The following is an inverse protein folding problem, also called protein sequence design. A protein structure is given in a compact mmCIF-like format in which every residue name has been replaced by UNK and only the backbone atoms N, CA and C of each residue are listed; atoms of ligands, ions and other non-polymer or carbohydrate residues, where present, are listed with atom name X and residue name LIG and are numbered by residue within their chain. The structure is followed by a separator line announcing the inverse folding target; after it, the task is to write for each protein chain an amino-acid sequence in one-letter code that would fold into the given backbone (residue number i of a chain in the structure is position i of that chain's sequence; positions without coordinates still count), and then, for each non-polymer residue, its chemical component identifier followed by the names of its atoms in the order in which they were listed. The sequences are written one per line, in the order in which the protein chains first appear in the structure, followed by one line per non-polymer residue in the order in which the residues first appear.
data_IF_992485719830
#
_entry.id   IF_992485719830
#
_cell.length_a   1.000
_cell.length_b   1.000
_cell.length_c   1.000
_cell.angle_alpha   90.00
_cell.angle_beta   90.00
_cell.angle_gamma   90.00
#
_symmetry.space_group_name_H-M   'P 1'
#
loop_
_entity.id
_entity.type
_entity.pdbx_description
1 polymer ?
#
# COMPACT_ATOMS: atom_id res chain seq x y z
N UNK A 1 8.42 34.25 2.49
CA UNK A 1 9.92 33.72 2.59
C UNK A 1 9.66 32.36 1.99
N UNK A 2 9.72 32.31 0.68
CA UNK A 2 9.53 31.02 -0.45
C UNK A 2 11.07 30.64 -0.28
N UNK A 3 10.92 29.23 -0.34
CA UNK A 3 11.59 28.02 -0.42
C UNK A 3 11.83 26.94 -1.09
N UNK A 4 12.32 27.11 -2.07
CA UNK A 4 12.48 26.33 -3.53
C UNK A 4 13.64 25.42 -3.49
N UNK A 5 12.60 24.19 -3.31
CA UNK A 5 13.99 23.21 -3.55
C UNK A 5 14.63 22.73 -5.10
N UNK A 6 15.51 22.38 -4.97
CA UNK A 6 17.07 22.28 -6.40
C UNK A 6 17.25 20.58 -6.15
N UNK A 7 16.20 19.81 -7.33
CA UNK A 7 16.50 18.63 -7.14
C UNK A 7 18.00 18.47 -7.85
N UNK A 8 19.21 17.82 -8.16
CA UNK A 8 20.40 17.61 -8.49
C UNK A 8 20.22 15.85 -8.69
N UNK A 9 19.89 16.09 -10.25
CA UNK A 9 20.30 14.61 -10.56
C UNK A 9 21.41 14.96 -11.62
N UNK A 10 22.26 13.17 -11.44
CA UNK A 10 23.48 13.24 -12.53
C UNK A 10 23.19 12.71 -13.93
N UNK A 11 23.27 13.49 -14.77
CA UNK A 11 23.97 13.47 -16.07
C UNK A 11 24.09 15.17 -17.03
N UNK A 12 24.44 15.66 -17.08
CA UNK A 12 24.66 17.33 -18.01
C UNK A 12 24.43 16.84 -19.01
N UNK A 13 23.36 17.38 -19.24
CA UNK A 13 23.41 18.77 -20.65
C UNK A 13 22.57 19.39 -20.33
N UNK A 14 22.95 20.84 -20.27
CA UNK A 14 22.46 22.26 -20.20
C UNK A 14 21.35 22.73 -21.50
N UNK A 15 19.86 22.84 -21.14
CA UNK A 15 19.31 23.50 -22.50
C UNK A 15 18.62 24.43 -21.40
N UNK A 16 18.47 25.78 -22.28
CA UNK A 16 17.52 26.62 -21.83
C UNK A 16 16.13 26.50 -22.52
N UNK A 17 14.74 26.36 -21.93
CA UNK A 17 13.78 27.12 -22.07
C UNK A 17 13.31 27.62 -21.08
N UNK A 18 12.62 29.02 -21.51
CA UNK A 18 11.72 29.54 -20.73
C UNK A 18 10.16 29.10 -20.49
N UNK A 19 10.05 29.43 -19.09
CA UNK A 19 8.37 29.35 -18.86
C UNK A 19 7.34 30.51 -19.48
N UNK A 20 6.20 29.72 -20.01
CA UNK A 20 4.84 30.38 -20.07
C UNK A 20 3.92 30.89 -19.08
N UNK A 21 4.31 32.23 -19.33
CA UNK A 21 3.78 33.14 -18.16
C UNK A 21 1.56 33.38 -18.46
N UNK A 22 0.87 32.73 -17.68
CA UNK A 22 -0.51 32.87 -17.64
C UNK A 22 -0.78 34.34 -17.35
N UNK A 23 -0.73 35.20 -17.99
CA UNK A 23 -1.80 36.24 -17.83
C UNK A 23 -3.45 36.31 -18.15
N UNK A 24 -4.12 36.36 -16.81
CA UNK A 24 -5.09 37.20 -16.92
C UNK A 24 -5.93 38.13 -17.96
N UNK A 25 -6.74 37.89 -19.41
CA UNK A 25 -7.14 39.17 -20.05
C UNK A 25 -8.55 39.02 -20.75
N UNK A 26 -9.89 39.56 -19.95
CA UNK A 26 -10.83 39.84 -20.63
C UNK A 26 -11.17 39.65 -21.92
N UNK A 27 -12.45 39.69 -22.54
CA UNK A 27 -13.83 39.94 -23.38
C UNK A 27 -13.01 41.11 -24.56
N UNK A 28 -13.08 41.01 -25.51
CA UNK A 28 -14.27 41.80 -26.69
C UNK A 28 -14.09 41.28 -27.54
N UNK A 29 -15.57 41.38 -27.88
CA UNK A 29 -17.07 40.61 -29.33
C UNK A 29 -16.25 41.34 -30.60
N UNK A 30 -16.53 41.04 -31.60
CA UNK A 30 -16.51 41.37 -32.95
C UNK A 30 -17.48 40.54 -33.90
N UNK A 31 -18.25 41.28 -34.86
CA UNK A 31 -19.56 40.43 -35.18
C UNK A 31 -19.25 39.83 -36.69
N UNK A 32 -19.92 39.30 -37.50
CA UNK A 32 -19.79 38.36 -38.42
C UNK A 32 -20.56 39.79 -39.62
N UNK A 33 -20.30 39.72 -41.34
CA UNK A 33 -21.02 39.18 -41.61
C UNK A 33 -20.38 38.57 -43.06
N UNK A 34 -22.12 37.48 -43.42
CA UNK A 34 -21.92 36.73 -44.68
C UNK A 34 -21.61 36.22 -45.71
N UNK A 35 -22.10 35.37 -46.17
CA UNK A 35 -23.08 35.08 -47.53
C UNK A 35 -23.52 34.21 -47.90
N UNK A 36 -24.35 33.27 -48.23
CA UNK A 36 -25.07 32.18 -49.19
C UNK A 36 -25.55 30.75 -48.65
N UNK A 37 -26.36 30.33 -48.41
CA UNK A 37 -27.96 30.54 -49.10
C UNK A 37 -27.59 29.51 -49.73
N UNK A 38 -28.18 27.96 -50.46
CA UNK A 38 -29.96 27.81 -50.26
C UNK A 38 -29.78 26.59 -50.63
N UNK A 39 -30.53 25.87 -49.49
CA UNK A 39 -32.63 25.37 -49.86
C UNK A 39 -32.27 23.73 -50.56
N UNK A 40 -33.39 23.10 -49.51
CA UNK A 40 -33.93 21.48 -49.24
C UNK A 40 -35.13 21.66 -50.33
N UNK A 41 -35.92 20.54 -50.69
CA UNK A 41 -35.89 19.28 -50.55
C UNK A 41 -36.70 18.15 -51.44
N UNK A 42 -36.46 16.97 -51.19
CA UNK A 42 -37.30 15.89 -51.83
C UNK A 42 -37.51 15.12 -51.15
N UNK A 43 -38.89 14.45 -51.08
CA UNK A 43 -39.79 13.40 -50.26
C UNK A 43 -39.96 12.78 -51.61
N UNK A 44 -39.59 11.43 -50.94
CA UNK A 44 -40.84 9.92 -51.64
C UNK A 44 -41.23 9.21 -50.57
N UNK A 45 -42.82 8.49 -50.68
CA UNK A 45 -43.21 7.87 -49.34
C UNK A 45 -42.37 6.58 -49.74
N UNK A 46 -43.04 5.61 -48.41
CA UNK A 46 -43.12 4.16 -48.65
C UNK A 46 -43.44 3.26 -47.15
N UNK A 47 -44.63 3.38 -47.29
CA UNK A 47 -45.29 2.75 -46.16
C UNK A 47 -45.30 1.38 -45.57
N UNK A 48 -45.18 0.82 -44.36
CA UNK A 48 -44.82 -0.52 -43.75
C UNK A 48 -45.01 -0.43 -42.70
N UNK A 49 -46.05 -0.47 -41.96
CA UNK A 49 -46.93 -1.10 -40.93
C UNK A 49 -46.38 -2.12 -40.17
N UNK A 50 -45.75 -2.28 -38.94
CA UNK A 50 -46.94 -2.63 -37.52
C UNK A 50 -45.66 -3.06 -36.57
N UNK A 51 -46.35 -2.75 -35.43
CA UNK A 51 -45.76 -3.56 -34.28
C UNK A 51 -44.45 -3.54 -33.02
N UNK A 52 -44.71 -2.56 -32.28
CA UNK A 52 -44.23 -2.83 -30.50
C UNK A 52 -45.20 -3.78 -29.67
N UNK A 53 -44.93 -4.37 -28.39
CA UNK A 53 -44.02 -4.53 -27.92
C UNK A 53 -42.90 -5.31 -26.69
N UNK A 54 -42.52 -5.07 -25.96
CA UNK A 54 -41.93 -5.41 -24.64
C UNK A 54 -41.34 -6.78 -24.36
N UNK A 55 -40.01 -6.36 -23.65
CA UNK A 55 -39.94 -7.14 -22.06
C UNK A 55 -39.15 -8.41 -22.30
N UNK A 56 -37.69 -8.63 -22.08
CA UNK A 56 -37.41 -9.70 -20.98
C UNK A 56 -37.48 -10.94 -21.16
N UNK A 57 -36.89 -11.64 -21.80
CA UNK A 57 -36.54 -13.27 -20.94
C UNK A 57 -35.13 -14.48 -21.39
N UNK A 58 -34.76 -14.74 -20.18
CA UNK A 58 -34.71 -16.06 -20.66
C UNK A 58 -33.77 -17.01 -21.69
N UNK A 59 -32.75 -17.03 -21.30
CA UNK A 59 -31.51 -18.47 -20.75
C UNK A 59 -31.38 -19.57 -22.02
N UNK A 60 -29.94 -20.33 -21.43
CA UNK A 60 -29.55 -21.29 -21.91
C UNK A 60 -29.60 -21.91 -23.02
N UNK A 61 -28.86 -22.77 -24.26
CA UNK A 61 -29.26 -24.07 -24.34
C UNK A 61 -27.44 -24.55 -24.42
N UNK A 62 -27.00 -25.71 -23.71
CA UNK A 62 -25.80 -26.29 -23.81
C UNK A 62 -26.06 -27.52 -25.03
N UNK A 63 -24.72 -28.27 -25.65
CA UNK A 63 -23.66 -28.69 -24.35
C UNK A 63 -22.57 -29.02 -25.46
N UNK A 64 -21.75 -29.94 -24.52
CA UNK A 64 -20.46 -30.91 -24.18
C UNK A 64 -19.12 -30.25 -25.23
N UNK A 65 -17.97 -30.73 -24.88
CA UNK A 65 -16.96 -31.32 -24.87
C UNK A 65 -15.98 -31.60 -23.96
N UNK A 66 -15.36 -32.27 -23.17
CA UNK A 66 -14.10 -32.44 -22.55
C UNK A 66 -12.83 -33.42 -23.18
N UNK A 67 -11.82 -33.44 -22.70
CA UNK A 67 -10.66 -32.36 -23.21
C UNK A 67 -9.58 -33.22 -24.22
N UNK A 68 -8.54 -32.33 -24.27
CA UNK A 68 -7.33 -32.88 -25.15
C UNK A 68 -6.23 -32.21 -23.92
N UNK A 69 -5.34 -33.00 -23.63
CA UNK A 69 -4.47 -32.49 -22.82
C UNK A 69 -3.02 -32.72 -23.92
N UNK A 70 -1.91 -31.54 -24.10
CA UNK A 70 -0.98 -31.59 -24.54
C UNK A 70 -0.06 -30.99 -23.58
N UNK A 71 0.86 -31.76 -24.05
CA UNK A 71 2.34 -32.13 -23.69
C UNK A 71 3.37 -30.91 -23.96
N UNK A 72 4.05 -30.73 -22.82
CA UNK A 72 5.15 -29.90 -23.18
C UNK A 72 6.00 -30.48 -23.94
N UNK A 73 6.94 -29.03 -24.35
CA UNK A 73 8.13 -28.90 -25.26
C UNK A 73 8.90 -27.27 -25.26
N UNK A 74 10.10 -27.67 -24.37
CA UNK A 74 11.32 -27.08 -24.94
C UNK A 74 11.20 -25.84 -25.13
N UNK A 75 11.69 -24.81 -24.19
CA UNK A 75 12.66 -23.68 -24.47
C UNK A 75 12.82 -22.06 -24.48
N UNK A 76 13.29 -21.74 -23.03
CA UNK A 76 14.21 -20.41 -24.15
C UNK A 76 14.26 -19.92 -22.42
N UNK A 77 15.66 -19.89 -22.33
CA UNK A 77 16.42 -20.34 -21.14
C UNK A 77 17.32 -18.57 -21.41
N UNK A 78 16.71 -17.25 -21.11
CA UNK A 78 17.36 -15.81 -20.61
C UNK A 78 17.48 -15.50 -19.09
N UNK A 79 18.39 -14.95 -19.35
CA UNK A 79 19.13 -15.00 -17.78
C UNK A 79 18.51 -14.04 -17.46
N UNK A 80 17.70 -14.06 -16.25
CA UNK A 80 17.06 -12.78 -15.06
C UNK A 80 18.02 -12.28 -14.43
N UNK A 81 18.05 -10.88 -14.84
CA UNK A 81 18.79 -9.77 -14.21
C UNK A 81 18.35 -9.69 -13.24
N UNK A 82 19.20 -10.10 -12.27
CA UNK A 82 19.08 -10.17 -10.51
C UNK A 82 19.31 -8.32 -10.64
N UNK A 83 18.22 -7.26 -10.12
CA UNK A 83 17.84 -6.38 -9.69
C UNK A 83 18.58 -6.40 -8.43
N UNK A 84 19.70 -6.00 -8.17
CA UNK A 84 19.99 -6.00 -6.65
C UNK A 84 19.35 -4.75 -5.95
N UNK A 85 18.60 -5.44 -5.16
CA UNK A 85 17.64 -5.29 -3.82
C UNK A 85 18.91 -4.48 -2.88
N UNK A 86 18.99 -3.65 -2.93
CA UNK A 86 19.87 -2.48 -2.05
C UNK A 86 18.82 -2.54 -0.89
N UNK A 87 20.23 -3.31 0.00
CA UNK A 87 20.06 -3.99 1.83
C UNK A 87 20.59 -2.63 1.98
N UNK A 88 19.81 -1.88 3.05
CA UNK A 88 19.71 -0.80 4.09
C UNK A 88 21.21 -0.95 4.78
N UNK A 89 22.18 -0.29 4.75
CA UNK A 89 23.33 0.41 5.88
C UNK A 89 22.45 0.62 6.64
N UNK A 90 23.27 -0.82 7.60
CA UNK A 90 22.87 -0.40 9.12
C UNK A 90 24.23 0.12 9.29
N UNK A 91 23.71 2.01 9.79
CA UNK A 91 24.73 2.74 10.46
C UNK A 91 24.69 1.84 11.86
N UNK A 92 26.01 1.38 12.14
CA UNK A 92 26.76 1.08 13.31
C UNK A 92 27.06 1.73 14.09
N UNK A 93 27.17 2.95 13.99
CA UNK A 93 27.61 3.96 14.96
C UNK A 93 26.61 4.55 15.74
N UNK A 94 25.49 3.85 15.83
CA UNK A 94 24.42 4.03 16.96
C UNK A 94 24.75 3.53 18.36
N UNK A 95 25.76 2.43 18.31
CA UNK A 95 25.63 1.41 19.35
C UNK A 95 26.59 2.16 20.63
N UNK A 96 25.56 2.14 21.87
CA UNK A 96 26.76 2.47 23.02
C UNK A 96 27.25 1.26 23.54
N UNK A 97 28.87 1.78 23.79
CA UNK A 97 29.78 1.15 23.91
C UNK A 97 29.76 0.54 25.48
N UNK A 98 30.14 -0.91 25.80
CA UNK A 98 29.64 -1.85 27.24
C UNK A 98 30.73 -0.97 27.89
N UNK A 99 30.17 -0.88 29.07
CA UNK A 99 31.16 -0.41 30.18
C UNK A 99 31.18 -1.57 30.91
N UNK A 100 31.99 -2.06 31.73
CA UNK A 100 32.56 -2.91 32.59
C UNK A 100 32.04 -3.63 33.78
N UNK A 101 32.12 -5.12 33.91
CA UNK A 101 31.04 -5.51 34.88
C UNK A 101 31.70 -5.16 35.92
N UNK A 102 30.22 -5.18 36.94
CA UNK A 102 29.99 -4.91 38.44
C UNK A 102 28.53 -5.22 38.61
N UNK A 103 28.37 -6.19 39.94
CA UNK A 103 27.67 -6.97 40.41
C UNK A 103 25.97 -6.85 39.97
N UNK A 104 25.71 -7.99 40.33
CA UNK A 104 24.35 -9.40 39.29
C UNK A 104 23.49 -8.41 39.60
N UNK A 105 22.83 -7.76 38.69
CA UNK A 105 21.15 -7.68 38.98
C UNK A 105 20.68 -8.95 37.67
N UNK A 106 19.62 -9.34 37.46
CA UNK A 106 18.83 -10.27 36.44
C UNK A 106 19.43 -10.03 34.86
N UNK A 107 20.29 -10.73 34.76
CA UNK A 107 21.01 -10.88 33.38
C UNK A 107 20.43 -10.51 31.77
N UNK A 108 20.84 -9.54 31.29
CA UNK A 108 20.73 -8.79 29.92
C UNK A 108 19.90 -10.00 29.16
N UNK A 109 18.34 -9.79 28.54
CA UNK A 109 17.34 -10.24 27.59
C UNK A 109 18.24 -10.64 26.72
N UNK A 110 18.83 -11.59 26.71
CA UNK A 110 19.39 -12.46 25.68
C UNK A 110 18.87 -12.62 24.53
N UNK A 111 19.23 -12.47 22.93
CA UNK A 111 18.19 -12.77 22.25
C UNK A 111 18.08 -14.24 22.15
N UNK A 112 16.95 -14.83 21.54
CA UNK A 112 16.24 -15.96 21.35
C UNK A 112 17.59 -17.03 20.39
N UNK A 113 17.84 -18.04 20.71
CA UNK A 113 18.50 -19.02 20.22
C UNK A 113 18.45 -19.29 18.73
N UNK A 114 19.35 -18.82 17.56
CA UNK A 114 18.72 -19.29 16.40
C UNK A 114 17.46 -20.28 16.01
N UNK A 115 17.36 -21.62 17.06
CA UNK A 115 16.51 -22.61 16.34
C UNK A 115 14.83 -22.04 16.61
N UNK A 116 15.19 -21.28 17.88
CA UNK A 116 13.96 -20.60 18.10
C UNK A 116 13.90 -19.24 17.48
N UNK A 117 14.86 -18.40 17.48
CA UNK A 117 14.36 -17.67 15.98
C UNK A 117 13.26 -18.16 14.52
N UNK A 118 14.09 -19.30 14.64
CA UNK A 118 13.75 -19.92 13.18
C UNK A 118 12.44 -20.60 13.65
N UNK A 119 12.04 -20.76 14.62
CA UNK A 119 10.45 -21.47 14.81
C UNK A 119 9.78 -19.96 14.98
N UNK A 120 9.83 -18.80 15.60
CA UNK A 120 9.58 -17.36 15.09
C UNK A 120 9.18 -16.78 14.06
N UNK A 121 10.14 -17.19 13.24
CA UNK A 121 10.40 -16.57 11.84
C UNK A 121 9.35 -17.46 10.69
N UNK A 122 9.31 -18.54 10.98
CA UNK A 122 7.97 -19.95 10.76
C UNK A 122 6.60 -19.39 11.28
N UNK A 123 6.56 -19.55 12.49
CA UNK A 123 4.89 -18.77 12.84
C UNK A 123 4.28 -17.76 12.61
N UNK A 124 5.24 -16.51 12.15
CA UNK A 124 5.10 -15.45 11.57
C UNK A 124 4.81 -15.06 10.07
N UNK A 125 5.76 -16.23 9.47
CA UNK A 125 5.56 -16.92 8.62
C UNK A 125 3.93 -17.39 8.08
N UNK A 126 3.21 -18.16 8.79
CA UNK A 126 2.45 -18.78 8.82
C UNK A 126 0.86 -17.60 9.09
N UNK A 127 0.74 -17.30 10.18
CA UNK A 127 0.13 -15.70 10.67
C UNK A 127 0.33 -15.01 9.02
N UNK A 128 0.86 -14.68 8.75
CA UNK A 128 0.93 -13.17 7.52
C UNK A 128 0.62 -14.10 6.26
N UNK A 129 0.61 -15.07 6.27
CA UNK A 129 0.04 -15.82 4.95
C UNK A 129 -1.59 -16.57 5.48
N UNK A 130 -1.96 -16.66 6.34
CA UNK A 130 -3.20 -16.97 6.74
C UNK A 130 -4.18 -15.64 6.90
N UNK A 131 -3.48 -14.36 6.63
CA UNK A 131 -4.60 -12.88 6.34
C UNK A 131 -5.02 -13.16 4.66
N UNK A 132 -6.11 -12.22 5.03
CA UNK A 132 -7.04 -12.17 4.08
C UNK A 132 -6.56 -11.05 2.79
N UNK A 133 -6.23 -9.61 3.92
CA UNK A 133 -5.81 -8.45 3.50
C UNK A 133 -4.50 -7.90 4.33
N UNK A 134 -3.74 -6.66 3.73
CA UNK A 134 -2.88 -6.08 4.55
C UNK A 134 -2.92 -5.72 5.34
N UNK A 135 -4.24 -4.63 5.83
CA UNK A 135 -5.08 -4.52 6.96
C UNK A 135 -4.55 -5.80 8.04
N UNK A 136 -4.91 -6.49 7.84
CA UNK A 136 -5.19 -8.05 8.82
C UNK A 136 -3.94 -8.58 8.64
N UNK A 137 -2.79 -8.08 7.98
CA UNK A 137 -1.35 -9.15 8.02
C UNK A 137 -0.39 -8.23 9.18
N UNK A 138 -1.07 -6.64 8.79
CA UNK A 138 -0.24 -6.00 9.83
C UNK A 138 -0.74 -6.13 11.29
N UNK A 139 -2.41 -6.29 11.10
CA UNK A 139 -2.90 -6.19 13.02
C UNK A 139 -1.76 -7.69 13.34
N UNK A 140 -2.10 -8.73 12.66
CA UNK A 140 -1.26 -9.92 12.82
C UNK A 140 0.18 -9.63 13.44
N UNK A 141 1.35 -8.66 12.91
CA UNK A 141 2.46 -8.50 13.00
C UNK A 141 2.65 -7.59 14.32
N UNK A 142 2.01 -6.66 14.27
CA UNK A 142 1.74 -5.92 15.46
C UNK A 142 2.09 -6.98 17.02
N UNK A 143 0.87 -7.57 16.75
CA UNK A 143 0.18 -8.69 18.40
C UNK A 143 1.64 -9.72 18.13
N UNK A 144 1.87 -10.38 16.93
CA UNK A 144 3.05 -11.52 17.17
C UNK A 144 4.01 -10.54 17.87
N UNK A 145 4.69 -9.14 17.01
CA UNK A 145 5.76 -8.79 17.46
C UNK A 145 5.63 -8.76 18.99
N UNK A 146 5.34 -7.93 19.65
CA UNK A 146 4.71 -7.90 21.14
C UNK A 146 4.56 -8.59 21.74
N UNK A 147 4.51 -9.96 21.89
CA UNK A 147 4.28 -11.14 22.08
C UNK A 147 6.38 -12.02 22.01
N UNK A 148 6.77 -11.62 20.75
CA UNK A 148 7.80 -12.71 19.94
C UNK A 148 9.19 -11.59 21.08
N UNK A 149 9.02 -10.99 20.77
CA UNK A 149 10.46 -9.96 21.43
C UNK A 149 10.49 -9.37 22.52
N UNK A 150 11.28 -9.87 23.27
CA UNK A 150 11.34 -9.83 25.00
C UNK A 150 11.66 -8.24 25.22
N UNK A 151 10.89 -8.25 26.14
CA UNK A 151 10.65 -6.75 26.79
C UNK A 151 10.06 -5.89 26.38
N UNK A 152 9.28 -6.35 25.36
CA UNK A 152 9.18 -5.31 24.54
C UNK A 152 6.93 -5.30 25.57
N UNK A 153 6.92 -3.98 25.35
CA UNK A 153 5.77 -3.95 26.21
C UNK A 153 4.46 -3.66 24.84
N UNK A 154 4.81 -2.80 24.04
CA UNK A 154 3.55 -2.86 22.87
C UNK A 154 4.37 -2.60 21.42
N UNK A 155 4.04 -2.52 20.30
CA UNK A 155 4.10 -2.97 19.39
C UNK A 155 3.40 -2.21 18.69
N UNK A 156 3.69 -1.18 17.30
CA UNK A 156 2.81 -1.04 16.51
C UNK A 156 3.59 -1.45 15.40
N UNK A 157 2.71 -1.17 14.00
CA UNK A 157 3.16 -1.20 12.74
C UNK A 157 2.15 -0.40 11.71
N UNK A 158 3.11 0.41 11.07
CA UNK A 158 2.16 1.85 10.26
C UNK A 158 3.13 1.86 8.91
N UNK A 159 2.44 1.64 7.17
CA UNK A 159 3.19 1.49 6.19
C UNK A 159 2.10 2.95 5.64
N UNK A 160 3.13 3.78 4.85
CA UNK A 160 2.12 4.80 4.52
C UNK A 160 2.48 4.66 2.64
N UNK A 161 1.72 4.34 2.07
CA UNK A 161 1.66 4.54 0.52
C UNK A 161 1.48 5.00 -0.49
N UNK A 162 1.37 5.26 -1.76
CA UNK A 162 1.43 6.06 -2.58
C UNK A 162 -0.26 7.17 -2.29
N UNK A 163 0.09 8.00 -1.91
CA UNK A 163 -1.58 9.11 -2.30
C UNK A 163 -2.82 8.51 -1.10
N UNK A 164 -2.40 7.44 -0.20
CA UNK A 164 -3.61 7.11 0.63
C UNK A 164 -3.12 7.55 2.41
N UNK A 165 -4.05 7.56 3.14
CA UNK A 165 -3.80 7.18 4.20
C UNK A 165 -3.13 6.51 5.24
N UNK A 166 -2.14 6.14 6.07
CA UNK A 166 -1.47 5.11 6.68
C UNK A 166 -2.23 4.38 7.16
N UNK A 167 -1.87 3.07 6.61
CA UNK A 167 -2.73 1.59 7.18
C UNK A 167 -1.74 1.67 8.72
N UNK A 168 -2.31 1.51 9.81
CA UNK A 168 -1.83 1.27 10.99
C UNK A 168 -2.03 0.24 11.92
N UNK A 169 -1.70 -0.83 12.45
CA UNK A 169 -1.79 -1.69 13.33
C UNK A 169 -0.77 -1.48 14.41
N UNK A 170 -1.69 -1.61 16.07
CA UNK A 170 -1.06 -2.04 17.28
C UNK A 170 -1.37 -3.20 18.12
N UNK A 171 -0.78 -3.66 18.87
CA UNK A 171 -0.49 -4.97 19.99
C UNK A 171 -1.78 -4.50 20.94
N UNK A 172 -2.24 -3.00 21.21
CA UNK A 172 -2.51 -2.35 22.17
C UNK A 172 -3.16 -0.99 21.86
N UNK A 173 -3.93 -0.71 23.00
CA UNK A 173 -4.82 1.06 23.14
C UNK A 173 -3.76 2.05 23.23
N UNK A 174 -2.74 1.57 24.05
CA UNK A 174 -1.74 2.31 24.20
C UNK A 174 -0.49 2.47 23.27
N UNK A 175 0.03 1.64 22.66
CA UNK A 175 0.69 2.00 21.07
C UNK A 175 -0.11 2.67 20.22
N UNK A 176 -1.47 2.50 19.75
CA UNK A 176 -2.31 3.21 18.93
C UNK A 176 -2.28 5.00 19.22
N UNK A 177 -2.53 4.96 21.05
CA UNK A 177 -2.17 6.57 21.28
C UNK A 177 -1.23 7.29 20.81
N UNK A 178 0.16 6.36 21.06
CA UNK A 178 1.15 6.94 20.82
C UNK A 178 1.36 7.19 19.66
N UNK A 179 1.02 6.11 18.25
CA UNK A 179 1.09 6.24 16.99
C UNK A 179 0.18 7.94 16.48
N UNK A 180 -1.06 7.35 17.14
CA UNK A 180 -2.18 8.56 16.94
C UNK A 180 -1.43 9.96 17.36
N UNK A 181 -0.58 10.09 18.39
CA UNK A 181 0.25 11.43 18.37
C UNK A 181 0.89 11.91 17.54
N UNK A 182 2.16 10.90 17.16
CA UNK A 182 2.99 10.53 15.72
C UNK A 182 2.28 11.32 14.71
N UNK A 183 0.93 10.93 14.16
CA UNK A 183 0.33 11.19 13.30
C UNK A 183 -0.30 12.31 13.32
N UNK A 184 -0.85 12.91 14.53
CA UNK A 184 -1.38 14.08 14.59
C UNK A 184 -0.08 15.71 14.69
N UNK A 185 0.79 15.14 14.87
CA UNK A 185 2.13 15.67 14.95
C UNK A 185 3.19 15.50 13.43
N UNK A 186 2.68 14.75 12.75
CA UNK A 186 4.41 15.01 11.69
C UNK A 186 4.98 14.79 12.36
N UNK A 187 5.59 14.57 13.33
CA UNK A 187 6.98 14.05 14.19
C UNK A 187 6.76 13.01 15.29
N UNK A 188 7.45 11.91 15.15
CA UNK A 188 7.66 11.02 16.11
C UNK A 188 8.92 10.09 15.59
N UNK A 189 9.65 8.79 16.73
CA UNK A 189 10.24 7.79 16.33
C UNK A 189 9.85 6.47 14.78
N UNK A 190 8.82 6.29 14.79
CA UNK A 190 7.91 5.92 13.72
C UNK A 190 7.61 6.33 12.35
N UNK A 191 7.29 7.68 12.77
CA UNK A 191 7.52 8.75 11.01
C UNK A 191 9.09 9.44 10.70
N UNK A 192 10.12 9.29 11.90
CA UNK A 192 11.52 9.34 11.61
C UNK A 192 12.08 8.60 10.47
N UNK A 193 11.88 7.08 11.23
CA UNK A 193 12.32 5.84 10.64
C UNK A 193 11.89 5.90 8.95
N UNK A 194 10.53 5.46 8.87
CA UNK A 194 10.26 6.35 8.00
C UNK A 194 10.37 6.86 6.72
N UNK A 195 10.79 8.10 6.96
CA UNK A 195 11.22 9.26 6.31
C UNK A 195 12.74 9.08 6.22
N UNK A 196 13.79 8.64 7.16
CA UNK A 196 14.64 8.36 6.50
C UNK A 196 15.26 7.09 6.37
N UNK A 197 14.60 5.59 6.59
CA UNK A 197 14.50 4.57 6.51
C UNK A 197 16.23 3.79 6.85
N UNK A 198 15.95 4.62 8.44
CA UNK A 198 17.02 3.81 9.09
C UNK A 198 16.35 3.68 10.80
N UNK A 199 17.19 3.01 10.90
CA UNK A 199 16.77 2.74 12.66
C UNK A 199 16.74 3.96 13.76
N UNK A 200 15.77 4.04 14.27
CA UNK A 200 16.07 5.19 15.30
C UNK A 200 15.14 4.67 16.52
N UNK A 201 15.66 5.03 17.64
CA UNK A 201 15.67 4.79 18.90
C UNK A 201 15.84 5.87 20.07
N UNK A 202 15.00 5.12 21.49
CA UNK A 202 15.41 6.48 22.02
C UNK A 202 15.36 5.59 23.31
N UNK A 203 16.06 6.16 23.94
CA UNK A 203 16.59 5.56 25.89
C UNK A 203 15.54 6.02 26.83
N UNK A 204 14.76 6.93 26.43
CA UNK A 204 14.16 7.64 27.39
C UNK A 204 12.58 8.37 26.44
N UNK A 205 12.03 8.12 25.95
CA UNK A 205 11.00 8.77 25.27
C UNK A 205 10.13 9.65 26.15
N UNK A 206 9.89 9.53 27.20
CA UNK A 206 9.41 10.35 28.45
C UNK A 206 10.24 11.87 28.53
N UNK A 207 11.28 12.11 27.86
CA UNK A 207 12.79 13.16 28.11
C UNK A 207 13.56 13.38 27.34
N UNK A 208 13.02 12.57 26.15
CA UNK A 208 13.50 12.92 24.81
C UNK A 208 13.44 14.30 24.21
N UNK A 209 14.00 15.36 23.90
CA UNK A 209 14.09 16.38 23.22
C UNK A 209 13.16 16.65 22.21
N UNK A 210 13.45 15.45 21.41
CA UNK A 210 12.82 15.70 19.62
C UNK A 210 11.44 15.42 19.58
N UNK A 211 11.05 14.67 20.49
CA UNK A 211 9.28 14.23 20.62
C UNK A 211 8.69 14.45 21.75
N UNK A 212 8.72 16.01 22.53
CA UNK A 212 8.50 16.59 23.54
C UNK A 212 6.63 16.08 23.55
N UNK A 213 5.66 16.13 22.95
CA UNK A 213 4.57 15.64 22.50
C UNK A 213 4.18 14.00 22.78
N UNK A 214 5.52 13.51 22.72
CA UNK A 214 4.61 12.21 23.25
C UNK A 214 5.47 11.90 24.59
N UNK A 215 5.92 12.56 25.61
CA UNK A 215 6.51 12.47 26.79
C UNK A 215 5.17 11.74 27.68
N UNK A 216 4.44 12.76 27.75
CA UNK A 216 3.20 12.87 28.51
C UNK A 216 2.34 11.63 27.97
N UNK A 217 1.93 11.10 27.03
CA UNK A 217 1.43 9.79 26.90
C UNK A 217 2.16 8.49 27.35
N UNK A 218 3.57 8.78 26.84
CA UNK A 218 4.81 7.43 27.26
C UNK A 218 4.95 7.53 28.96
N UNK A 219 4.89 8.36 29.49
CA UNK A 219 4.28 8.37 30.99
C UNK A 219 3.21 7.88 31.55
N UNK A 220 2.02 8.31 30.96
CA UNK A 220 1.04 7.42 31.26
C UNK A 220 0.71 6.05 30.83
N UNK A 221 1.46 5.94 29.97
CA UNK A 221 1.64 4.15 29.24
C UNK A 221 2.67 3.57 30.05
N UNK A 222 3.67 3.95 30.58
CA UNK A 222 4.71 3.33 31.47
C UNK A 222 5.92 2.78 30.27
N UNK A 223 6.02 3.75 28.87
CA UNK A 223 7.10 3.52 27.71
C UNK A 223 8.41 4.31 28.15
N UNK A 224 8.89 3.51 28.26
CA UNK A 224 10.47 4.32 28.18
C UNK A 224 11.13 4.45 27.07
N UNK A 225 11.66 3.18 26.79
CA UNK A 225 12.10 3.20 25.36
C UNK A 225 11.89 2.54 24.12
N UNK A 226 11.98 3.42 22.78
CA UNK A 226 11.66 3.02 21.16
C UNK A 226 12.29 2.64 20.86
N UNK A 227 12.04 1.54 19.90
CA UNK A 227 12.99 1.21 18.51
C UNK A 227 11.75 1.20 17.64
N UNK A 228 12.18 2.27 16.43
CA UNK A 228 11.67 1.97 15.61
C UNK A 228 12.23 1.91 14.56
N UNK A 229 11.83 0.54 13.41
CA UNK A 229 13.06 -0.40 12.60
C UNK A 229 11.81 0.25 11.46
N UNK A 230 12.77 0.95 10.36
CA UNK A 230 11.92 1.10 8.87
C UNK A 230 11.55 -0.03 8.13
N UNK A 231 10.20 -0.12 7.25
CA UNK A 231 9.87 -0.72 6.41
C UNK A 231 9.39 -0.40 5.76
N UNK A 232 10.33 -1.28 4.03
CA UNK A 232 10.19 -1.06 2.92
C UNK A 232 9.18 -1.87 1.98
N UNK A 233 8.21 -2.13 1.63
CA UNK A 233 7.43 -3.17 1.14
C UNK A 233 7.25 -2.60 -0.27
N UNK A 234 7.68 -3.21 -0.88
CA UNK A 234 8.38 -3.21 -3.06
C UNK A 234 8.57 -2.22 -3.03
N UNK A 235 8.59 -0.87 -2.33
CA UNK A 235 8.85 0.17 -2.78
C UNK A 235 8.18 1.12 -3.11
N UNK A 236 6.83 0.63 -2.86
CA UNK A 236 5.40 1.07 -3.18
C UNK A 236 4.75 1.70 -1.47
N UNK A 237 5.17 1.26 -0.60
CA UNK A 237 4.89 1.66 0.43
C UNK A 237 6.24 1.34 1.43
N UNK A 238 6.41 2.78 2.49
CA UNK A 238 7.41 2.96 3.15
C UNK A 238 6.71 3.34 5.01
N UNK A 239 7.43 2.62 5.95
CA UNK A 239 6.82 2.35 7.43
C UNK A 239 7.89 1.91 8.31
N UNK A 240 7.24 1.94 9.74
CA UNK A 240 7.61 1.73 10.24
C UNK A 240 7.41 0.75 11.34
N UNK A 241 8.04 -0.28 11.93
CA UNK A 241 7.90 -1.49 13.25
C UNK A 241 8.24 -0.62 14.48
N UNK A 242 7.24 0.06 15.43
CA UNK A 242 7.94 0.59 16.42
C UNK A 242 7.71 -0.10 17.28
N UNK A 243 8.27 -0.67 19.03
CA UNK A 243 8.71 -1.40 19.78
C UNK A 243 8.63 -0.19 20.75
N UNK A 244 7.93 -0.51 21.90
CA UNK A 244 8.18 0.48 23.21
C UNK A 244 8.10 -0.56 24.24
N UNK A 245 8.87 0.07 25.25
CA UNK A 245 9.69 -1.19 25.71
C UNK A 245 9.47 -0.06 27.08
N UNK A 246 9.34 -1.25 28.59
CA UNK A 246 8.70 -0.38 29.79
C UNK A 246 10.38 -0.14 30.48
N UNK A 247 11.62 -0.75 30.01
CA UNK A 247 12.60 0.18 30.57
C UNK A 247 13.52 0.94 29.76
N UNK A 248 14.10 1.62 30.52
CA UNK A 248 15.24 2.72 30.36
C UNK A 248 16.30 2.02 29.58
N UNK A 249 16.95 2.56 28.51
CA UNK A 249 18.05 2.19 28.10
C UNK A 249 18.43 1.52 27.04
N UNK A 250 17.09 1.60 26.18
CA UNK A 250 17.66 0.65 25.40
C UNK A 250 16.70 -0.51 25.00
N UNK A 251 16.78 -1.01 23.73
CA UNK A 251 16.86 -2.79 23.70
C UNK A 251 18.22 -3.60 23.35
N UNK A 252 18.19 -4.30 23.96
CA UNK A 252 19.10 -5.70 23.75
C UNK A 252 19.95 -5.95 21.99
N UNK A 253 21.19 -5.74 21.68
CA UNK A 253 21.44 -6.14 20.47
C UNK A 253 21.18 -6.96 19.52
N UNK A 254 21.15 -8.18 20.48
CA UNK A 254 20.92 -9.60 20.33
C UNK A 254 18.81 -9.63 20.31
N UNK A 255 18.44 -8.68 21.13
CA UNK A 255 16.72 -8.72 20.68
C UNK A 255 16.47 -7.79 19.84
N UNK A 256 17.10 -6.74 19.15
CA UNK A 256 16.88 -5.63 17.57
C UNK A 256 17.25 -6.47 16.89
N UNK A 257 18.38 -7.52 16.56
CA UNK A 257 18.84 -8.42 15.41
C UNK A 257 17.31 -9.50 15.27
N UNK A 258 16.75 -9.71 16.70
CA UNK A 258 15.37 -10.52 16.48
C UNK A 258 14.76 -9.75 15.25
N UNK A 259 14.16 -8.70 15.99
CA UNK A 259 13.34 -7.57 16.05
C UNK A 259 13.24 -7.46 14.01
N UNK A 260 15.02 -7.31 13.88
CA UNK A 260 14.90 -6.64 12.03
C UNK A 260 14.55 -7.76 11.39
N UNK A 261 14.71 -9.38 11.79
CA UNK A 261 14.61 -10.64 10.75
C UNK A 261 13.50 -10.31 11.24
N UNK A 262 12.50 -10.44 12.42
CA UNK A 262 11.25 -10.34 12.15
C UNK A 262 10.87 -9.34 10.72
N UNK A 263 10.92 -8.41 11.27
CA UNK A 263 10.86 -7.43 10.13
C UNK A 263 11.15 -7.46 8.43
N UNK A 264 12.08 -7.89 7.88
CA UNK A 264 12.75 -8.12 7.01
C UNK A 264 11.86 -9.13 6.10
N UNK A 265 11.22 -10.24 6.98
CA UNK A 265 10.91 -11.30 6.77
C UNK A 265 8.98 -10.68 6.30
N UNK A 266 8.53 -10.16 7.96
CA UNK A 266 7.18 -9.27 7.30
C UNK A 266 7.31 -8.90 6.28
N UNK A 267 8.22 -7.89 5.40
CA UNK A 267 8.26 -6.62 4.50
C UNK A 267 8.01 -7.91 3.00
N UNK A 268 8.62 -9.05 2.70
CA UNK A 268 8.64 -10.01 1.85
C UNK A 268 7.58 -10.39 1.77
N UNK A 269 6.17 -10.99 2.92
CA UNK A 269 5.21 -11.61 3.13
C UNK A 269 4.21 -10.55 2.81
N UNK A 270 3.73 -8.91 3.32
CA UNK A 270 3.43 -7.96 2.74
C UNK A 270 3.24 -7.70 1.38
N UNK A 271 4.44 -7.43 0.94
CA UNK A 271 4.81 -6.99 -0.37
C UNK A 271 4.17 -8.46 -1.28
N UNK A 272 3.86 -9.90 -0.98
CA UNK A 272 3.34 -10.75 -1.90
C UNK A 272 1.84 -10.82 -1.82
N UNK A 273 1.18 -10.25 -0.24
CA UNK A 273 0.24 -10.00 -0.06
C UNK A 273 -0.60 -9.50 -1.02
N UNK A 274 0.10 -8.37 -0.67
CA UNK A 274 -0.20 -7.02 -1.75
C UNK A 274 -0.12 -6.69 -3.13
N UNK A 275 0.64 -8.33 -3.77
CA UNK A 275 0.57 -8.34 -4.97
C UNK A 275 -0.44 -9.37 -4.96
N UNK A 276 -0.60 -10.25 -4.22
CA UNK A 276 -1.74 -11.16 -4.44
C UNK A 276 -3.32 -10.01 -4.89
N UNK A 277 -3.55 -9.03 -3.70
CA UNK A 277 -4.43 -8.35 -3.59
C UNK A 277 -4.46 -7.45 -5.05
N UNK A 278 -3.37 -7.09 -5.49
CA UNK A 278 -3.47 -6.40 -6.94
C UNK A 278 -4.08 -7.48 -7.68
N UNK A 279 -3.65 -8.80 -7.91
CA UNK A 279 -3.73 -9.54 -8.83
C UNK A 279 -5.77 -9.83 -8.59
N UNK A 280 -6.12 -10.06 -7.91
CA UNK A 280 -7.45 -10.27 -7.35
C UNK A 280 -8.27 -9.02 -7.70
N UNK A 281 -7.88 -7.66 -7.82
CA UNK A 281 -8.29 -6.96 -8.22
C UNK A 281 -8.27 -6.82 -9.37
N UNK A 282 -7.05 -6.71 -10.34
CA UNK A 282 -7.08 -6.75 -11.61
C UNK A 282 -8.56 -7.93 -12.53
N UNK A 283 -8.27 -9.30 -11.78
CA UNK A 283 -9.32 -10.03 -12.47
C UNK A 283 -10.49 -9.77 -12.06
N UNK A 284 -10.59 -9.36 -11.41
CA UNK A 284 -12.18 -8.51 -10.92
C UNK A 284 -12.35 -7.25 -11.80
N UNK A 285 -11.58 -6.61 -12.26
CA UNK A 285 -11.71 -5.77 -13.03
C UNK A 285 -11.99 -5.85 -14.76
N UNK A 286 -11.44 -7.09 -14.46
CA UNK A 286 -11.04 -7.84 -16.00
C UNK A 286 -12.31 -8.70 -16.67
N UNK A 287 -13.01 -9.12 -15.54
CA UNK A 287 -14.18 -10.03 -15.49
C UNK A 287 -15.45 -9.16 -15.54
N UNK A 288 -15.27 -7.76 -15.04
CA UNK A 288 -16.44 -6.63 -15.25
C UNK A 288 -16.53 -6.08 -16.56
N UNK A 289 -15.12 -6.07 -17.17
CA UNK A 289 -14.68 -5.18 -18.84
C UNK A 289 -15.43 -6.27 -19.35
N UNK A 290 -15.23 -7.80 -19.31
CA UNK A 290 -16.34 -8.82 -20.28
C UNK A 290 -17.28 -8.58 -20.03
N UNK A 291 -18.46 -8.33 -19.32
CA UNK A 291 -19.51 -7.94 -18.79
C UNK A 291 -20.25 -7.00 -19.78
N UNK A 292 -19.48 -5.77 -19.67
CA UNK A 292 -19.61 -4.90 -20.42
C UNK A 292 -19.37 -5.27 -21.97
N UNK A 293 -18.73 -5.48 -22.51
CA UNK A 293 -17.84 -5.97 -23.69
C UNK A 293 -19.20 -6.74 -24.47
N UNK A 294 -19.87 -8.25 -23.44
CA UNK A 294 -20.56 -9.07 -23.66
C UNK A 294 -22.04 -8.07 -23.63
N UNK A 295 -22.49 -7.00 -22.69
CA UNK A 295 -23.77 -6.05 -22.75
C UNK A 295 -23.78 -5.05 -24.30
N UNK A 296 -22.46 -4.68 -24.45
CA UNK A 296 -22.28 -3.71 -25.18
C UNK A 296 -22.08 -3.81 -26.55
N UNK A 297 -21.26 -4.65 -27.05
CA UNK A 297 -20.92 -5.70 -28.32
C UNK A 297 -19.78 -4.30 -28.72
N UNK A 298 -19.15 -3.66 -26.89
CA UNK A 298 -17.81 -3.01 -27.52
C UNK A 298 -16.56 -3.81 -27.73
N UNK A 299 -15.73 -2.72 -27.60
CA UNK A 299 -14.00 -3.32 -27.64
C UNK A 299 -13.21 -3.51 -26.44
N UNK A 300 -12.43 -4.06 -25.91
CA UNK A 300 -11.38 -3.94 -24.56
C UNK A 300 -11.40 -2.81 -24.23
N UNK A 301 -10.92 -2.00 -25.21
CA UNK A 301 -9.88 -0.34 -24.51
C UNK A 301 -11.61 0.43 -24.20
N UNK A 302 -12.62 -0.16 -25.08
CA UNK A 302 -13.88 0.75 -24.59
C UNK A 302 -14.22 0.34 -23.54
N UNK A 303 -14.45 -0.98 -23.30
CA UNK A 303 -15.06 -1.29 -21.59
C UNK A 303 -13.93 -0.86 -20.53
N UNK A 304 -13.26 -0.62 -20.12
CA UNK A 304 -11.68 -0.49 -19.06
C UNK A 304 -11.93 0.85 -19.58
N UNK A 305 -12.66 1.98 -20.45
CA UNK A 305 -12.73 2.99 -20.40
C UNK A 305 -14.35 3.69 -19.90
N UNK A 306 -15.06 2.94 -19.99
CA UNK A 306 -16.35 2.86 -19.47
C UNK A 306 -16.36 2.90 -17.96
N UNK A 307 -15.58 2.08 -17.35
CA UNK A 307 -15.55 1.49 -15.98
C UNK A 307 -14.82 2.47 -15.39
N UNK A 308 -13.55 3.13 -16.32
CA UNK A 308 -12.92 4.23 -15.46
C UNK A 308 -13.39 5.42 -15.13
N UNK A 309 -14.41 5.94 -16.46
CA UNK A 309 -15.44 7.12 -16.18
C UNK A 309 -16.78 6.77 -15.37
N UNK A 310 -17.06 5.67 -15.04
CA UNK A 310 -17.91 5.28 -14.25
C UNK A 310 -17.54 5.37 -12.79
N UNK A 311 -16.58 4.62 -12.34
CA UNK A 311 -15.74 4.84 -11.02
C UNK A 311 -15.25 6.75 -11.15
N UNK A 312 -14.82 7.33 -11.60
CA UNK A 312 -14.55 8.33 -11.65
C UNK A 312 -15.98 9.27 -11.29
N UNK A 313 -16.60 9.11 -11.82
CA UNK A 313 -18.17 9.82 -11.99
C UNK A 313 -19.09 9.69 -10.93
N UNK A 314 -18.85 8.35 -9.84
CA UNK A 314 -18.93 7.67 -8.82
C UNK A 314 -18.57 8.06 -7.65
N UNK A 315 -16.87 8.31 -7.80
CA UNK A 315 -16.36 8.27 -6.59
C UNK A 315 -15.63 7.32 -5.85
N UNK A 316 -15.64 6.29 -6.69
CA UNK A 316 -15.17 4.93 -6.09
C UNK A 316 -14.33 4.63 -6.73
N UNK A 317 -13.99 3.58 -6.31
CA UNK A 317 -12.71 3.03 -6.36
C UNK A 317 -13.06 1.96 -7.65
N UNK A 318 -12.63 1.34 -9.04
CA UNK A 318 -13.04 0.78 -9.92
C UNK A 318 -13.66 -0.59 -9.74
N UNK A 319 -12.73 -1.60 -8.39
CA UNK A 319 -13.12 -2.75 -7.79
C UNK A 319 -13.85 -2.52 -7.83
N UNK A 320 -14.72 -1.54 -6.48
CA UNK A 320 -16.34 -1.40 -6.08
C UNK A 320 -17.32 -1.01 -7.31
N UNK A 321 -16.56 -0.69 -8.49
CA UNK A 321 -17.35 -0.50 -9.93
C UNK A 321 -17.49 -2.04 -10.23
N UNK A 322 -16.53 -2.40 -10.29
CA UNK A 322 -16.67 -3.57 -11.03
C UNK A 322 -17.86 -4.72 -10.35
N UNK A 323 -17.05 -5.26 -8.94
CA UNK A 323 -18.18 -5.89 -8.34
C UNK A 323 -19.09 -5.31 -8.37
N UNK A 324 -19.88 -4.20 -8.50
CA UNK A 324 -21.94 -3.92 -8.10
C UNK A 324 -21.89 -4.25 -9.66
N UNK A 325 -21.17 -4.07 -10.81
CA UNK A 325 -21.68 -4.67 -12.43
C UNK A 325 -21.92 -5.84 -12.62
N UNK A 326 -20.45 -7.28 -11.62
CA UNK A 326 -20.57 -8.18 -11.91
C UNK A 326 -22.39 -8.63 -11.06
N UNK A 327 -22.35 -8.31 -10.00
CA UNK A 327 -23.44 -8.24 -9.10
C UNK A 327 -25.25 -8.09 -9.95
N UNK A 328 -24.88 -6.93 -10.51
CA UNK A 328 -26.19 -6.72 -11.30
C UNK A 328 -26.55 -7.67 -12.12
N UNK A 329 -25.07 -8.18 -13.09
CA UNK A 329 -25.47 -9.03 -14.14
C UNK A 329 -25.72 -9.99 -14.00
N UNK A 330 -25.05 -10.90 -12.81
CA UNK A 330 -25.85 -11.49 -12.31
C UNK A 330 -26.79 -11.95 -12.01
N UNK A 331 -27.91 -10.85 -11.21
CA UNK A 331 -29.46 -10.71 -10.84
C UNK A 331 -30.33 -10.79 -12.44
N UNK A 332 -29.76 -10.27 -13.38
CA UNK A 332 -30.48 -9.83 -14.29
C UNK A 332 -30.16 -11.31 -15.39
N UNK A 333 -29.25 -12.36 -15.32
CA UNK A 333 -28.90 -13.69 -15.18
C UNK A 333 -29.73 -14.28 -14.89
N UNK A 334 -30.20 -14.30 -13.87
CA UNK A 334 -31.51 -15.28 -13.11
C UNK A 334 -32.91 -14.78 -12.95
N UNK A 335 -33.37 -13.89 -13.91
CA UNK A 335 -34.66 -13.22 -14.43
C UNK A 335 -34.76 -13.56 -15.55
#
# INVERSE_FOLDING_TARGET
MDMTFVFSEPHGNVGRMAAPQRSFGRNVSRRVPGSGMAASPDQVRGTGRRRTPAAVKTILAAPDATPAVLTAAGGDQSPLRANAVAVPEVRLDLLPRAGTPGSAAPGPLAGPHPVELAGLLHELTARLLGADDVPQALDRLAAFAAGAIPGTLRCSVALIGEGGPPVVAASGTAAKALDDLEYAGGDGPGLEAARTRALVTASDLQSDPRWPRLAECARAEGVHSVVAIPMDVQRSSVGALSLYVATPGGVDPEVLLTAMAIVNQAELLLGELGRREGLREGATVDRAAGVIIAQRGCGVQEAYTVLRETAQRLGLDRRAVAERLIAAAARNAEA
#
